data_IF_859766195673
#
_entry.id   IF_859766195673
#
_cell.length_a   1.000
_cell.length_b   1.000
_cell.length_c   1.000
_cell.angle_alpha   90.00
_cell.angle_beta   90.00
_cell.angle_gamma   90.00
#
_symmetry.space_group_name_H-M   'P 1'
#
loop_
_entity.id
_entity.type
_entity.pdbx_description
1 polymer ?
#
# COMPACT_ATOMS: atom_id res chain seq x y z
N UNK A 1 19.16 -25.52 -9.13
CA UNK A 1 17.91 -25.49 -8.26
C UNK A 1 17.01 -24.18 -9.87
N UNK A 2 15.71 -24.63 -9.41
CA UNK A 2 14.93 -24.02 -9.81
C UNK A 2 14.83 -22.65 -9.58
N UNK A 3 14.88 -21.14 -10.04
CA UNK A 3 14.44 -19.88 -9.50
C UNK A 3 13.35 -20.33 -9.29
N UNK A 4 12.80 -19.36 -7.90
CA UNK A 4 11.85 -19.26 -7.49
C UNK A 4 10.94 -18.45 -8.19
N UNK A 5 9.01 -18.66 -8.64
CA UNK A 5 8.87 -17.67 -9.23
C UNK A 5 7.47 -16.59 -8.55
N UNK A 6 8.55 -15.66 -8.44
CA UNK A 6 7.97 -14.13 -7.76
C UNK A 6 6.72 -13.45 -8.81
N UNK A 7 5.64 -12.87 -7.94
CA UNK A 7 4.31 -12.34 -8.57
C UNK A 7 4.54 -11.04 -8.08
N UNK A 8 4.51 -10.21 -8.36
CA UNK A 8 4.20 -8.50 -7.72
C UNK A 8 2.70 -8.61 -8.11
N UNK A 9 1.82 -7.94 -6.71
CA UNK A 9 0.55 -7.42 -6.82
C UNK A 9 0.50 -5.75 -6.26
N UNK A 10 0.62 -4.80 -7.61
CA UNK A 10 0.38 -3.55 -6.54
C UNK A 10 -0.38 -1.85 -7.46
N UNK A 11 -0.63 -1.52 -7.61
CA UNK A 11 -0.91 -0.34 -8.37
C UNK A 11 0.21 -0.08 -9.49
N UNK A 12 -1.07 0.30 -10.59
CA UNK A 12 -0.39 0.95 -11.66
C UNK A 12 0.58 2.05 -11.68
N UNK A 13 1.29 2.89 -10.55
CA UNK A 13 1.77 4.02 -10.14
C UNK A 13 3.13 3.85 -10.22
N UNK A 14 3.87 4.99 -9.92
CA UNK A 14 5.65 4.67 -9.60
C UNK A 14 5.93 4.28 -8.68
N UNK A 15 5.64 4.33 -7.15
CA UNK A 15 5.68 3.28 -6.15
C UNK A 15 5.48 1.47 -6.99
N UNK A 16 4.81 1.31 -7.43
CA UNK A 16 4.68 -0.21 -8.05
C UNK A 16 5.89 -0.52 -8.60
N UNK A 17 6.42 0.71 -10.40
CA UNK A 17 7.31 0.41 -10.80
C UNK A 17 8.70 -0.21 -10.02
N UNK A 18 9.07 0.87 -8.76
CA UNK A 18 10.13 1.20 -8.46
C UNK A 18 10.11 -0.11 -7.54
N UNK A 19 9.20 -0.61 -6.75
CA UNK A 19 8.66 -1.91 -6.27
C UNK A 19 9.19 -3.20 -7.49
N UNK A 20 8.81 -3.02 -8.12
CA UNK A 20 9.09 -4.03 -9.72
C UNK A 20 10.53 -4.37 -9.88
N UNK A 21 10.90 -2.59 -9.76
CA UNK A 21 12.43 -2.67 -9.92
C UNK A 21 13.33 -2.80 -9.13
N UNK A 22 13.09 -2.76 -7.86
CA UNK A 22 13.81 -3.32 -6.69
C UNK A 22 13.58 -5.29 -6.34
N UNK A 23 12.53 -5.79 -6.68
CA UNK A 23 12.21 -6.91 -6.56
C UNK A 23 13.34 -7.69 -7.75
N UNK A 24 12.87 -7.25 -9.23
CA UNK A 24 13.58 -7.63 -10.73
C UNK A 24 15.60 -7.24 -10.11
N UNK A 25 15.68 -5.84 -9.61
CA UNK A 25 17.03 -5.84 -9.05
C UNK A 25 17.52 -7.24 -8.32
N UNK A 26 17.29 -7.34 -7.60
CA UNK A 26 17.32 -8.45 -6.41
C UNK A 26 17.30 -10.41 -6.71
N UNK A 27 16.26 -10.67 -7.23
CA UNK A 27 16.02 -11.36 -7.82
C UNK A 27 15.87 -11.81 -9.36
N UNK A 28 16.26 -10.82 -10.24
CA UNK A 28 16.81 -11.20 -11.61
C UNK A 28 14.79 -11.84 -12.65
N UNK A 29 15.39 -13.10 -12.92
CA UNK A 29 14.50 -13.86 -13.69
C UNK A 29 13.07 -14.77 -12.79
N UNK A 30 13.74 -14.67 -11.40
CA UNK A 30 12.70 -14.82 -10.28
C UNK A 30 11.77 -13.96 -10.58
N UNK A 31 11.43 -12.71 -10.59
CA UNK A 31 10.32 -11.95 -10.97
C UNK A 31 9.52 -12.12 -12.42
N UNK A 32 9.28 -12.88 -12.20
CA UNK A 32 8.34 -13.75 -13.67
C UNK A 32 7.28 -12.80 -14.05
N UNK A 33 6.51 -11.81 -12.68
CA UNK A 33 5.46 -11.18 -13.57
C UNK A 33 4.78 -9.93 -12.43
N UNK A 34 4.04 -9.01 -13.02
CA UNK A 34 3.25 -8.32 -12.30
C UNK A 34 2.34 -7.30 -12.91
N UNK A 35 1.37 -7.87 -11.67
CA UNK A 35 -0.35 -7.78 -11.82
C UNK A 35 -0.45 -6.44 -11.50
N UNK A 36 -0.46 -5.23 -12.57
CA UNK A 36 -0.71 -4.18 -12.28
C UNK A 36 -2.30 -3.31 -11.84
N UNK A 37 -2.65 -3.11 -10.77
CA UNK A 37 -3.92 -2.50 -10.65
C UNK A 37 -3.78 -1.04 -10.90
N UNK A 38 -4.62 -1.21 -11.99
CA UNK A 38 -5.46 0.36 -13.03
C UNK A 38 -6.77 0.92 -12.92
N UNK A 39 -6.76 1.49 -11.60
CA UNK A 39 -8.50 1.95 -11.61
C UNK A 39 -8.60 3.34 -12.02
N UNK A 40 -7.80 3.91 -12.65
CA UNK A 40 -8.02 5.42 -13.79
C UNK A 40 -9.61 5.08 -13.94
N UNK A 41 -10.43 6.04 -13.67
CA UNK A 41 -11.42 5.96 -14.14
C UNK A 41 -11.20 6.83 -15.58
N UNK A 42 -12.27 6.45 -16.88
CA UNK A 42 -12.47 7.19 -17.91
C UNK A 42 -12.78 8.67 -17.94
N UNK A 43 -12.02 9.74 -18.84
CA UNK A 43 -12.14 10.93 -18.60
C UNK A 43 -13.24 11.57 -18.25
N UNK A 44 -14.48 11.31 -19.22
CA UNK A 44 -15.93 11.48 -18.46
C UNK A 44 -16.44 10.89 -17.39
N UNK A 45 -16.01 10.19 -17.40
CA UNK A 45 -16.58 8.88 -15.13
C UNK A 45 -15.96 9.88 -14.45
N UNK A 46 -14.41 10.30 -14.35
CA UNK A 46 -13.46 11.35 -14.00
C UNK A 46 -14.18 12.77 -13.97
N UNK A 47 -15.15 13.20 -14.49
CA UNK A 47 -15.06 14.73 -14.77
C UNK A 47 -17.00 14.73 -14.00
N UNK A 48 -17.96 13.08 -14.39
CA UNK A 48 -19.33 13.38 -13.55
C UNK A 48 -18.83 13.12 -12.44
N UNK A 49 -17.81 12.66 -11.54
CA UNK A 49 -17.66 12.03 -10.69
C UNK A 49 -17.23 13.45 -10.00
N UNK A 50 -16.43 14.37 -10.41
CA UNK A 50 -16.10 15.53 -9.62
C UNK A 50 -17.28 16.48 -9.54
N UNK A 51 -18.09 16.48 -10.76
CA UNK A 51 -19.57 17.25 -10.66
C UNK A 51 -20.47 16.80 -9.74
N UNK A 52 -20.72 15.51 -9.34
CA UNK A 52 -21.35 14.81 -8.59
C UNK A 52 -20.37 15.57 -6.97
N UNK A 53 -19.35 15.12 -6.92
CA UNK A 53 -19.05 15.01 -5.39
C UNK A 53 -18.73 17.03 -5.36
N UNK A 54 -18.61 17.66 -6.11
CA UNK A 54 -18.88 19.23 -5.85
C UNK A 54 -20.46 19.75 -5.49
N UNK A 55 -21.40 19.25 -5.87
CA UNK A 55 -22.65 19.50 -5.34
C UNK A 55 -22.86 18.69 -4.07
N UNK A 56 -22.11 17.74 -3.32
CA UNK A 56 -22.15 17.16 -2.52
C UNK A 56 -21.59 17.40 -1.24
N UNK A 57 -20.60 17.98 -1.74
CA UNK A 57 -19.30 18.24 -0.73
C UNK A 57 -19.64 19.74 -0.03
N UNK A 58 -18.96 19.67 1.16
CA UNK A 58 -19.64 20.96 1.77
C UNK A 58 -18.38 22.41 1.93
N UNK A 59 -18.46 23.33 1.31
CA UNK A 59 -17.33 24.15 1.55
C UNK A 59 -16.17 23.96 2.11
N UNK A 60 -16.53 23.74 3.49
CA UNK A 60 -15.37 23.14 4.66
C UNK A 60 -14.40 21.38 3.80
N UNK A 61 -15.53 20.67 3.27
CA UNK A 61 -14.80 19.38 3.01
C UNK A 61 -14.38 20.19 1.56
N UNK A 62 -14.73 20.62 0.80
CA UNK A 62 -13.87 20.97 -0.38
C UNK A 62 -12.38 21.79 -0.19
N UNK A 63 -12.03 22.54 1.14
CA UNK A 63 -10.94 23.27 1.47
C UNK A 63 -10.26 22.19 2.34
N UNK A 64 -10.49 21.51 2.88
CA UNK A 64 -9.69 20.65 3.58
C UNK A 64 -9.30 19.40 2.34
N UNK A 65 -10.04 18.85 1.20
CA UNK A 65 -9.62 18.38 0.37
C UNK A 65 -8.58 18.86 -0.47
N UNK A 66 -8.70 20.10 -0.90
CA UNK A 66 -7.56 21.09 -1.16
C UNK A 66 -6.07 21.27 -0.59
N UNK A 67 -6.40 21.22 0.30
CA UNK A 67 -4.72 20.79 1.20
C UNK A 67 -4.48 19.65 1.52
N UNK A 68 -5.38 18.43 1.37
CA UNK A 68 -4.69 17.30 1.47
C UNK A 68 -4.67 17.18 -0.32
N UNK A 69 -4.62 17.25 -0.84
CA UNK A 69 -3.72 17.02 -2.41
C UNK A 69 -2.87 17.50 -2.40
N UNK A 70 -2.46 19.15 -1.59
CA UNK A 70 -1.00 19.60 -1.95
C UNK A 70 0.28 18.69 -0.94
N UNK A 71 -0.71 18.34 0.36
CA UNK A 71 0.17 17.38 0.92
C UNK A 71 0.51 16.24 -0.03
N UNK A 72 -0.48 15.63 -0.17
CA UNK A 72 -0.30 14.14 -1.66
C UNK A 72 1.07 14.65 -2.60
N UNK A 73 0.36 15.91 -2.97
CA UNK A 73 1.46 15.94 -3.97
C UNK A 73 3.04 16.46 -3.53
N UNK A 74 2.55 17.04 -2.11
CA UNK A 74 4.28 17.34 -1.55
C UNK A 74 5.07 15.82 -1.37
N UNK A 75 4.38 14.70 -1.11
CA UNK A 75 4.65 13.70 -0.36
C UNK A 75 5.15 12.87 -1.81
N UNK A 76 4.25 12.46 -2.67
CA UNK A 76 4.37 12.37 -4.01
C UNK A 76 5.89 12.82 -4.88
N UNK A 77 6.05 13.76 -4.56
CA UNK A 77 7.25 14.79 -4.80
C UNK A 77 8.26 14.09 -4.35
N UNK A 78 8.45 14.36 -2.98
CA UNK A 78 9.32 13.76 -2.08
C UNK A 78 9.83 11.97 -2.61
N UNK A 79 8.84 11.08 -2.21
CA UNK A 79 8.70 9.98 -3.38
C UNK A 79 9.75 9.86 -4.22
N UNK A 80 9.18 10.35 -5.10
CA UNK A 80 9.53 10.37 -6.52
C UNK A 80 11.37 11.08 -6.65
N UNK A 81 11.90 11.81 -6.27
CA UNK A 81 12.65 12.30 -6.08
C UNK A 81 13.84 11.34 -5.34
N UNK A 82 13.48 11.01 -3.94
CA UNK A 82 14.28 9.76 -3.49
C UNK A 82 14.51 8.39 -3.96
N UNK A 83 13.28 7.77 -4.90
CA UNK A 83 13.27 6.67 -5.09
C UNK A 83 13.41 6.50 -6.39
N UNK A 84 13.12 7.90 -7.25
CA UNK A 84 13.55 7.66 -8.69
C UNK A 84 12.85 7.09 -9.78
N UNK A 85 11.46 6.38 -9.25
CA UNK A 85 10.74 5.52 -10.02
C UNK A 85 11.05 4.97 -11.85
N UNK A 86 11.45 3.99 -12.20
CA UNK A 86 11.32 4.02 -13.58
C UNK A 86 10.48 4.27 -13.96
N UNK A 87 10.29 4.77 -15.53
CA UNK A 87 9.31 5.14 -16.35
C UNK A 87 8.74 3.91 -17.34
N UNK A 88 9.22 2.55 -17.38
CA UNK A 88 8.65 0.96 -17.45
C UNK A 88 8.46 0.72 -16.77
N UNK A 89 8.11 -0.78 -16.68
CA UNK A 89 8.33 -1.96 -16.07
C UNK A 89 9.44 -2.67 -16.78
N UNK A 90 10.50 -3.69 -15.71
CA UNK A 90 11.39 -4.58 -16.14
C UNK A 90 10.98 -5.21 -17.48
N UNK A 91 11.77 -5.09 -18.22
CA UNK A 91 11.82 -5.60 -19.91
C UNK A 91 11.54 -7.06 -19.64
N UNK A 92 12.10 -7.88 -18.81
CA UNK A 92 11.65 -9.68 -18.34
C UNK A 92 10.54 -9.81 -18.04
N UNK A 93 9.84 -9.07 -17.35
CA UNK A 93 8.76 -9.22 -16.61
C UNK A 93 7.51 -9.11 -16.73
N UNK A 94 6.56 -10.31 -17.04
CA UNK A 94 5.18 -10.15 -17.49
C UNK A 94 3.96 -9.51 -16.81
N UNK A 95 3.01 -8.50 -18.16
CA UNK A 95 2.61 -7.26 -16.81
C UNK A 95 1.15 -7.80 -17.07
N UNK A 96 0.43 -8.21 -16.58
CA UNK A 96 -0.74 -8.06 -16.39
C UNK A 96 -1.20 -6.58 -15.48
N UNK A 97 -2.38 -6.11 -16.89
CA UNK A 97 -3.09 -4.78 -16.13
C UNK A 97 -4.67 -4.95 -15.86
N UNK A 98 -5.22 -4.91 -14.82
CA UNK A 98 -6.76 -4.89 -14.37
C UNK A 98 -7.13 -3.74 -13.50
N UNK A 99 -8.37 -3.64 -13.34
CA UNK A 99 -9.14 -2.69 -12.52
C UNK A 99 -9.47 -3.44 -10.88
N UNK A 100 -9.59 -5.00 -11.43
CA UNK A 100 -9.36 -5.89 -10.26
C UNK A 100 -8.97 -7.56 -10.49
N UNK A 101 -8.01 -7.34 -9.54
CA UNK A 101 -6.92 -8.28 -9.38
C UNK A 101 -7.97 -10.17 -9.10
N UNK A 102 -8.97 -9.85 -8.79
CA UNK A 102 -10.12 -10.82 -8.24
C UNK A 102 -10.63 -11.50 -9.56
N UNK A 103 -10.57 -11.04 -10.99
CA UNK A 103 -11.13 -11.56 -12.10
C UNK A 103 -10.76 -12.98 -12.63
N UNK A 104 -11.48 -13.59 -13.38
CA UNK A 104 -11.24 -14.99 -13.90
C UNK A 104 -9.75 -14.69 -15.29
N UNK A 105 -9.93 -13.47 -15.68
CA UNK A 105 -8.62 -13.18 -16.34
C UNK A 105 -7.20 -13.04 -15.57
N UNK A 106 -7.33 -12.39 -14.36
CA UNK A 106 -6.27 -12.15 -13.44
C UNK A 106 -5.95 -14.03 -12.83
N UNK A 107 -6.71 -14.35 -12.38
CA UNK A 107 -6.23 -15.80 -12.09
C UNK A 107 -5.89 -16.79 -12.90
N UNK A 108 -6.19 -16.81 -14.34
CA UNK A 108 -5.63 -17.35 -15.39
C UNK A 108 -4.41 -16.96 -15.78
N UNK A 109 -3.92 -16.00 -15.54
CA UNK A 109 -3.01 -15.51 -15.82
C UNK A 109 -1.74 -15.61 -14.58
N UNK A 110 -2.18 -15.66 -13.60
CA UNK A 110 -1.58 -15.78 -12.35
C UNK A 110 -0.93 -17.72 -12.18
N UNK A 111 -2.32 -18.11 -12.33
CA UNK A 111 -2.09 -19.97 -12.47
C UNK A 111 -1.18 -20.23 -14.07
N UNK A 112 -1.40 -19.45 -15.10
CA UNK A 112 -0.06 -19.78 -16.21
C UNK A 112 1.09 -19.23 -15.51
N UNK A 113 1.09 -18.50 -14.64
CA UNK A 113 2.48 -17.89 -14.59
C UNK A 113 2.83 -18.96 -13.00
N UNK A 114 2.47 -20.49 -12.76
CA UNK A 114 2.55 -21.08 -11.81
C UNK A 114 3.56 -20.44 -10.56
N UNK A 115 3.31 -19.42 -9.80
CA UNK A 115 4.02 -18.79 -8.39
C UNK A 115 4.17 -19.33 -7.74
N UNK A 116 5.59 -19.35 -6.97
CA UNK A 116 5.94 -20.32 -5.95
C UNK A 116 5.89 -18.97 -4.45
N UNK A 117 5.49 -17.59 -5.17
CA UNK A 117 5.30 -16.67 -4.20
C UNK A 117 4.64 -15.63 -4.75
N UNK A 118 3.51 -14.56 -3.97
CA UNK A 118 3.20 -13.33 -4.80
C UNK A 118 3.06 -12.50 -3.67
N UNK A 119 3.73 -11.25 -3.53
CA UNK A 119 3.90 -10.09 -2.90
C UNK A 119 2.76 -8.84 -3.05
N UNK A 120 2.44 -8.36 -2.09
CA UNK A 120 1.17 -7.34 -2.70
C UNK A 120 1.63 -6.06 -1.48
N UNK A 121 1.64 -5.13 -2.30
CA UNK A 121 2.12 -3.61 -1.66
C UNK A 121 1.28 -3.00 -2.04
N UNK A 122 -0.50 -3.29 -2.39
CA UNK A 122 -1.82 -2.46 -2.48
C UNK A 122 -2.52 -2.79 -3.49
N UNK A 123 -3.40 -3.39 -2.92
CA UNK A 123 -4.81 -4.11 -3.24
C UNK A 123 -6.02 -4.06 -3.32
N UNK A 124 -7.18 -4.42 -3.46
CA UNK A 124 -8.43 -4.43 -2.26
C UNK A 124 -8.46 -6.04 -1.64
N UNK A 125 -9.25 -6.07 -0.70
CA UNK A 125 -9.64 -7.69 -0.54
C UNK A 125 -9.35 -8.65 -1.93
N UNK A 126 -8.53 -9.57 -1.71
CA UNK A 126 -8.10 -10.76 -2.22
C UNK A 126 -8.68 -11.75 -1.94
N UNK A 127 -9.20 -12.47 -2.78
CA UNK A 127 -10.22 -13.96 -2.75
C UNK A 127 -9.29 -15.08 -2.39
N UNK A 128 -9.71 -16.09 -1.87
CA UNK A 128 -8.54 -16.77 -1.92
C UNK A 128 -8.50 -17.85 -2.57
N UNK A 129 -8.88 -18.00 -3.43
CA UNK A 129 -8.40 -18.78 -5.01
C UNK A 129 -7.51 -18.03 -5.57
N UNK A 130 -6.96 -16.82 -5.22
CA UNK A 130 -5.95 -15.77 -5.68
C UNK A 130 -5.05 -16.19 -4.14
N UNK A 131 -5.59 -15.94 -3.17
CA UNK A 131 -4.12 -15.45 -2.03
C UNK A 131 -3.33 -17.04 -1.77
N UNK A 132 -4.20 -17.78 -1.83
CA UNK A 132 -3.71 -19.51 -1.73
C UNK A 132 -3.05 -20.09 -2.77
N UNK A 133 -3.29 -19.72 -3.99
CA UNK A 133 -2.41 -19.74 -5.22
C UNK A 133 -1.00 -20.28 -5.05
N UNK A 134 -0.11 -19.35 -4.46
CA UNK A 134 1.17 -19.91 -4.46
C UNK A 134 1.32 -20.85 -3.37
N UNK A 135 2.63 -21.80 -2.95
CA UNK A 135 2.39 -22.80 -2.25
C UNK A 135 3.33 -22.26 -0.89
N UNK A 136 4.23 -20.99 -1.24
CA UNK A 136 4.43 -20.50 -0.16
C UNK A 136 3.73 -19.05 0.52
N UNK A 137 2.51 -18.71 -0.29
CA UNK A 137 1.50 -18.19 0.03
C UNK A 137 1.93 -16.62 -0.52
N UNK A 138 0.94 -16.04 -0.48
CA UNK A 138 0.73 -14.76 -0.20
C UNK A 138 1.31 -13.71 1.24
N UNK A 139 2.16 -12.44 0.41
CA UNK A 139 2.35 -11.41 1.60
C UNK A 139 2.01 -10.37 1.36
N UNK A 140 1.60 -9.33 2.02
CA UNK A 140 0.81 -8.25 1.77
C UNK A 140 2.32 -7.49 2.73
N UNK A 141 2.43 -6.47 1.98
CA UNK A 141 3.35 -5.03 3.07
C UNK A 141 1.88 -4.02 3.05
N UNK A 142 2.09 -3.82 4.63
CA UNK A 142 1.33 -2.93 5.50
C UNK A 142 1.87 -1.68 5.75
N UNK A 143 1.46 -0.56 6.25
CA UNK A 143 2.18 0.39 6.26
C UNK A 143 1.92 0.93 8.04
N UNK A 144 1.61 -0.16 8.85
CA UNK A 144 1.74 0.00 10.27
C UNK A 144 2.82 -0.89 10.93
N UNK A 145 3.17 -1.18 11.94
CA UNK A 145 3.50 -2.09 13.03
C UNK A 145 2.40 -2.90 13.49
N UNK A 146 2.02 -3.68 12.51
CA UNK A 146 0.98 -4.64 13.35
C UNK A 146 1.06 -4.96 14.68
N UNK A 147 -0.20 -5.57 15.40
CA UNK A 147 -1.32 -5.73 14.91
C UNK A 147 -1.81 -4.12 15.31
N UNK A 148 -1.08 -3.12 15.29
CA UNK A 148 -2.02 -1.40 15.16
C UNK A 148 -2.40 -1.22 14.02
N UNK A 149 -3.48 -1.10 13.93
CA UNK A 149 -4.11 0.26 12.89
C UNK A 149 -3.86 -0.98 11.39
N UNK A 150 -4.79 -2.47 11.62
CA UNK A 150 -5.37 -2.90 10.14
C UNK A 150 -5.90 -2.37 9.64
N UNK A 151 -5.86 -2.51 8.44
CA UNK A 151 -7.37 -2.09 7.59
C UNK A 151 -6.22 -1.32 7.05
N UNK A 152 -7.21 0.02 6.72
CA UNK A 152 -7.00 1.20 5.46
C UNK A 152 -6.28 2.07 5.97
N UNK A 153 -5.63 2.77 5.36
CA UNK A 153 -5.36 4.22 6.10
C UNK A 153 -4.48 4.65 7.10
N UNK A 154 -3.43 3.49 7.20
CA UNK A 154 -3.07 3.40 8.87
C UNK A 154 -2.08 4.75 8.97
N UNK A 155 -1.75 5.40 8.16
CA UNK A 155 -0.73 6.63 8.62
C UNK A 155 -1.42 7.92 8.52
N UNK A 156 -3.11 7.61 8.15
CA UNK A 156 -4.40 8.87 8.84
C UNK A 156 -4.39 8.69 10.77
N UNK A 157 -4.42 7.35 10.69
CA UNK A 157 -5.23 6.88 12.03
C UNK A 157 -3.69 7.40 12.95
N UNK A 158 -2.92 6.70 12.70
CA UNK A 158 -1.70 6.88 13.56
C UNK A 158 -1.57 8.63 13.65
N UNK A 159 -1.24 9.36 12.70
CA UNK A 159 -1.17 10.61 13.18
C UNK A 159 -2.54 11.38 13.28
N UNK A 160 -3.45 10.94 13.27
CA UNK A 160 -4.59 11.50 13.81
C UNK A 160 -4.86 11.22 15.30
N UNK A 161 -4.33 9.74 16.21
CA UNK A 161 -4.13 9.64 17.35
C UNK A 161 -2.79 10.01 17.57
N UNK A 162 -2.12 10.11 17.48
CA UNK A 162 -1.01 11.15 18.02
C UNK A 162 -0.05 9.43 17.88
N UNK A 163 -0.49 8.19 17.59
CA UNK A 163 0.79 7.11 17.86
C UNK A 163 1.65 6.68 16.71
N UNK A 164 2.95 8.05 16.97
CA UNK A 164 3.78 7.87 16.23
C UNK A 164 4.90 6.56 16.30
N UNK A 165 4.84 6.10 17.57
CA UNK A 165 5.42 4.46 17.93
C UNK A 165 5.24 3.39 17.42
N UNK A 166 3.34 3.68 16.44
CA UNK A 166 3.47 2.20 15.58
C UNK A 166 3.66 2.94 14.40
N UNK A 167 4.46 3.77 13.62
CA UNK A 167 4.74 4.11 12.51
C UNK A 167 5.65 3.30 12.18
N UNK A 168 5.63 2.47 10.94
CA UNK A 168 6.56 1.67 10.20
C UNK A 168 5.83 0.75 9.05
N UNK A 169 7.19 -0.18 8.74
CA UNK A 169 6.05 -1.35 7.93
C UNK A 169 6.21 -3.14 8.32
N UNK A 170 4.77 -3.29 8.26
CA UNK A 170 4.83 -4.83 8.31
C UNK A 170 4.54 -5.74 7.02
N UNK A 171 5.70 -7.00 6.87
CA UNK A 171 5.30 -8.05 5.77
C UNK A 171 4.45 -9.10 7.04
N UNK A 172 3.68 -9.05 6.30
CA UNK A 172 2.90 -10.38 6.85
C UNK A 172 1.88 -10.86 5.86
N UNK A 173 1.46 -12.27 5.94
CA UNK A 173 0.85 -13.56 5.53
C UNK A 173 -0.60 -13.06 5.02
N UNK A 174 -1.22 -13.21 3.92
CA UNK A 174 -2.37 -12.66 3.61
C UNK A 174 -3.11 -13.80 4.02
N UNK A 175 -4.10 -13.62 4.68
CA UNK A 175 -5.36 -14.91 5.12
C UNK A 175 -6.16 -14.36 5.06
N UNK A 176 -7.74 -15.17 5.51
CA UNK A 176 -9.27 -14.72 5.46
C UNK A 176 -9.65 -13.38 5.97
N UNK A 177 -8.77 -12.81 7.25
CA UNK A 177 -8.73 -12.16 7.96
C UNK A 177 -8.11 -10.80 7.39
N UNK A 178 -8.52 -9.49 7.97
CA UNK A 178 -7.99 -8.53 6.67
C UNK A 178 -6.57 -7.84 8.06
N UNK A 179 -5.59 -8.07 7.09
CA UNK A 179 -4.55 -7.83 7.96
C UNK A 179 -3.79 -8.85 9.48
N UNK A 180 -4.64 -10.11 9.35
CA UNK A 180 -4.54 -10.88 10.64
C UNK A 180 -3.67 -11.87 10.41
N UNK A 181 -3.22 -12.27 9.36
CA UNK A 181 -1.91 -13.19 9.29
C UNK A 181 -0.58 -12.90 9.78
N UNK A 182 0.17 -14.19 10.02
CA UNK A 182 1.70 -14.04 10.59
C UNK A 182 2.59 -13.11 10.18
N UNK A 183 3.36 -12.35 10.71
CA UNK A 183 4.36 -11.20 10.65
C UNK A 183 5.35 -12.25 10.60
N UNK A 184 5.84 -11.75 8.86
CA UNK A 184 7.46 -12.25 8.76
C UNK A 184 8.40 -11.07 9.03
N UNK A 185 8.24 -10.25 8.57
CA UNK A 185 9.29 -9.18 9.21
C UNK A 185 8.32 -7.80 9.58
N UNK A 186 9.14 -7.24 10.72
CA UNK A 186 8.44 -5.86 10.70
C UNK A 186 9.39 -4.67 10.86
N UNK A 187 9.63 -3.41 10.79
CA UNK A 187 10.38 -2.34 10.63
C UNK A 187 9.74 -0.82 11.01
N UNK A 188 10.53 -0.28 12.16
CA UNK A 188 9.50 0.70 12.29
C UNK A 188 10.48 2.01 11.29
N UNK A 189 9.60 3.05 11.37
CA UNK A 189 9.70 4.39 10.75
C UNK A 189 9.78 5.32 11.37
N UNK A 190 11.29 5.74 11.24
CA UNK A 190 11.67 7.15 12.11
C UNK A 190 10.61 8.31 11.39
N UNK A 191 10.25 9.33 12.38
CA UNK A 191 9.24 10.39 11.52
C UNK A 191 9.33 11.51 12.84
N UNK A 192 9.55 12.64 12.79
CA UNK A 192 9.33 13.47 13.49
C UNK A 192 7.90 14.32 13.28
N UNK A 193 7.54 14.61 14.49
CA UNK A 193 6.04 15.54 14.32
C UNK A 193 6.56 16.88 14.25
N UNK A 194 5.74 17.90 13.82
CA UNK A 194 4.37 17.69 12.73
C UNK A 194 5.01 16.95 11.65
N UNK A 195 4.29 15.78 11.48
CA UNK A 195 4.05 15.22 9.79
C UNK A 195 2.94 14.72 9.33
N UNK A 196 2.51 15.33 8.40
CA UNK A 196 1.32 14.65 7.39
C UNK A 196 1.13 13.06 7.28
N UNK A 197 0.14 12.91 7.51
CA UNK A 197 0.03 11.29 6.93
C UNK A 197 0.68 10.50 5.32
N UNK A 198 0.29 11.64 4.72
CA UNK A 198 0.97 11.53 3.14
C UNK A 198 2.62 11.28 3.29
N UNK A 199 3.20 12.20 4.38
CA UNK A 199 4.28 11.98 5.01
C UNK A 199 5.02 10.72 4.78
N UNK A 200 4.24 10.67 6.23
CA UNK A 200 4.77 8.87 6.58
C UNK A 200 4.31 7.81 5.86
N UNK A 201 3.49 7.70 4.74
CA UNK A 201 3.03 7.10 3.87
C UNK A 201 4.51 6.99 2.67
N UNK A 202 4.98 8.32 2.19
CA UNK A 202 6.22 8.17 1.60
C UNK A 202 7.49 7.73 2.19
N UNK A 203 7.34 8.15 3.32
CA UNK A 203 8.52 7.58 4.12
C UNK A 203 8.87 5.71 4.33
N UNK A 204 7.73 5.73 4.49
CA UNK A 204 7.15 3.96 4.46
C UNK A 204 7.53 3.61 2.71
N UNK A 205 6.84 4.08 2.11
CA UNK A 205 7.04 3.24 0.68
C UNK A 205 8.52 3.50 0.26
N UNK A 206 9.44 4.44 1.35
CA UNK A 206 10.80 4.62 0.51
C UNK A 206 11.54 3.37 1.06
N UNK A 207 11.52 2.88 2.27
CA UNK A 207 11.75 2.10 3.13
C UNK A 207 11.50 1.08 2.43
N UNK A 208 10.39 0.77 2.16
CA UNK A 208 10.00 -0.62 1.47
C UNK A 208 10.51 -1.11 0.12
N UNK A 209 11.25 -0.29 0.01
CA UNK A 209 11.84 -0.72 -1.42
C UNK A 209 13.21 -1.39 -1.14
N UNK A 210 13.28 -1.67 0.21
CA UNK A 210 14.85 -2.43 1.37
C UNK A 210 13.87 -3.44 1.58
N UNK A 211 13.26 -3.29 2.29
CA UNK A 211 12.49 -4.02 3.22
C UNK A 211 11.64 -5.73 2.67
N UNK A 212 10.75 -5.29 1.54
CA UNK A 212 9.92 -6.22 0.88
C UNK A 212 11.11 -7.01 0.30
N UNK A 213 12.02 -6.77 -0.72
CA UNK A 213 13.08 -7.53 -1.10
C UNK A 213 13.82 -8.08 0.21
N UNK A 214 13.71 -7.86 1.05
CA UNK A 214 14.55 -8.70 2.39
C UNK A 214 13.72 -10.19 3.08
N UNK A 215 12.50 -9.28 3.16
CA UNK A 215 11.52 -10.64 3.31
C UNK A 215 11.13 -11.65 2.64
N UNK A 216 10.97 -11.28 1.45
CA UNK A 216 11.18 -12.34 0.31
C UNK A 216 12.25 -13.30 0.58
N UNK A 217 13.22 -12.52 0.29
CA UNK A 217 14.81 -13.04 0.19
C UNK A 217 14.69 -14.62 1.81
N UNK A 218 14.30 -13.82 2.85
CA UNK A 218 14.35 -14.86 4.33
C UNK A 218 12.65 -15.72 3.84
N UNK A 219 12.05 -15.57 3.83
CA UNK A 219 10.66 -16.66 3.08
C UNK A 219 11.76 -17.89 1.83
N UNK A 220 12.19 -17.30 0.56
CA UNK A 220 12.53 -18.43 -0.11
C UNK A 220 13.71 -18.91 0.54
N UNK A 221 14.36 -18.33 1.38
CA UNK A 221 15.92 -19.50 1.65
C UNK A 221 15.44 -20.37 3.25
N UNK A 222 13.91 -19.84 3.88
CA UNK A 222 13.36 -20.47 4.92
C UNK A 222 14.04 -20.47 6.20
N UNK A 223 14.53 -18.74 6.11
CA UNK A 223 15.11 -18.09 7.49
C UNK A 223 14.15 -17.46 8.01
N UNK A 224 13.03 -17.29 7.92
CA UNK A 224 11.91 -16.33 7.76
C UNK A 224 11.35 -16.79 9.49
N UNK A 225 10.96 -16.20 10.25
CA UNK A 225 10.46 -17.15 11.56
C UNK A 225 8.92 -16.38 11.87
N UNK A 226 7.81 -16.51 10.91
CA UNK A 226 7.16 -15.89 11.15
C UNK A 226 6.05 -16.16 12.47
N UNK A 227 5.47 -14.82 12.99
CA UNK A 227 4.89 -14.75 14.42
C UNK A 227 3.56 -14.01 14.41
N UNK A 228 2.89 -15.24 15.01
CA UNK A 228 1.03 -14.89 15.18
C UNK A 228 1.12 -13.41 15.99
N UNK A 229 0.10 -13.07 15.09
CA UNK A 229 -0.48 -11.74 15.86
C UNK A 229 -1.24 -11.77 17.14
N UNK A 230 -0.78 -10.85 18.02
CA UNK A 230 -2.01 -10.66 19.39
C UNK A 230 -3.06 -10.13 18.94
N UNK A 231 -3.88 -9.86 19.37
CA UNK A 231 -5.89 -8.95 19.12
C UNK A 231 -4.94 -7.49 18.88
N UNK A 232 -5.73 -6.92 17.86
CA UNK A 232 -5.42 -5.27 17.08
C UNK A 232 -6.20 -4.77 17.18
N UNK A 233 -7.58 -5.49 17.61
CA UNK A 233 -8.99 -4.93 17.59
C UNK A 233 -9.38 -4.98 15.64
N UNK A 234 -10.42 -4.64 15.60
CA UNK A 234 -10.99 -4.07 14.19
C UNK A 234 -10.38 -3.10 13.04
N UNK A 235 -10.54 -3.86 12.25
CA UNK A 235 -9.43 -3.05 10.91
C UNK A 235 -10.45 -1.72 10.75
N UNK A 236 -9.08 -0.53 10.84
CA UNK A 236 -9.86 0.77 10.49
C UNK A 236 -10.51 0.83 8.58
N UNK A 237 -11.03 1.39 8.59
CA UNK A 237 -11.34 1.80 7.43
C UNK A 237 -11.53 3.57 6.11
N UNK A 238 -11.15 3.31 5.06
CA UNK A 238 -11.00 4.44 4.55
C UNK A 238 -12.01 5.77 4.79
N UNK A 239 -13.42 5.30 4.72
CA UNK A 239 -14.88 5.40 4.73
C UNK A 239 -14.92 5.62 5.87
N UNK A 240 -14.61 5.32 7.27
CA UNK A 240 -14.82 6.04 8.33
C UNK A 240 -14.42 6.91 9.17
N UNK A 241 -13.25 7.90 8.03
CA UNK A 241 -12.62 8.71 7.93
C UNK A 241 -14.18 10.10 8.24
N UNK A 242 -14.56 10.81 9.00
CA UNK A 242 -15.08 12.09 8.70
C UNK A 242 -14.20 13.11 9.09
N UNK A 243 -15.12 14.55 8.52
CA UNK A 243 -14.69 15.89 7.74
C UNK A 243 -14.23 16.01 9.28
N UNK A 244 -14.57 16.31 10.72
CA UNK A 244 -14.41 16.74 11.65
C UNK A 244 -13.15 16.16 11.85
N UNK A 245 -12.57 14.93 11.99
CA UNK A 245 -11.63 14.12 12.46
C UNK A 245 -10.69 14.63 11.04
N UNK A 246 -10.34 14.70 9.90
CA UNK A 246 -9.62 15.46 8.74
C UNK A 246 -9.53 17.01 9.23
N UNK A 247 -10.63 17.86 9.64
CA UNK A 247 -10.10 19.11 9.64
C UNK A 247 -9.56 19.16 11.25
N UNK A 248 -9.86 18.40 11.84
CA UNK A 248 -8.75 18.58 13.41
C UNK A 248 -7.24 18.34 13.07
N UNK A 249 -7.57 17.45 12.50
CA UNK A 249 -5.74 16.85 12.28
C UNK A 249 -4.91 17.63 11.10
N UNK A 250 -5.32 18.29 10.02
CA UNK A 250 -5.46 19.64 9.69
C UNK A 250 -4.69 20.63 10.54
N UNK A 251 -5.62 21.19 11.57
CA UNK A 251 -5.64 22.44 12.34
C UNK A 251 -4.10 22.29 13.11
N UNK A 252 -4.09 20.36 13.67
CA UNK A 252 -2.75 19.88 14.27
C UNK A 252 -1.19 20.17 13.80
N UNK A 253 -1.59 19.94 12.06
CA UNK A 253 -0.80 20.56 11.49
C UNK A 253 -0.40 21.80 10.89
N UNK A 254 -0.49 23.00 11.67
CA UNK A 254 -0.14 24.45 11.87
C UNK A 254 -1.26 25.05 10.41
N UNK A 255 -2.05 23.99 10.05
CA UNK A 255 -3.29 25.04 8.89
C UNK A 255 -4.64 25.13 10.05
N UNK A 256 -4.25 27.16 10.18
CA UNK A 256 -5.10 27.27 11.78
C UNK A 256 -6.58 27.61 10.68
N UNK A 257 -6.80 27.52 9.48
CA UNK A 257 -8.13 28.22 9.22
C UNK A 257 -9.20 26.72 9.48
N UNK A 258 -8.83 25.95 10.33
CA UNK A 258 -9.48 24.69 10.67
C UNK A 258 -9.06 24.58 12.07
N UNK A 259 -9.05 25.24 12.98
CA UNK A 259 -8.60 25.00 14.21
C UNK A 259 -10.06 25.43 14.46
N UNK A 260 -11.22 26.43 14.34
CA UNK A 260 -12.06 26.82 15.54
C UNK A 260 -13.44 26.11 14.82
N UNK A 261 -13.37 25.15 13.55
CA UNK A 261 -14.07 23.85 13.28
C UNK A 261 -14.14 22.47 13.50
N UNK A 262 -13.65 22.58 14.73
CA UNK A 262 -12.77 20.84 15.20
C UNK A 262 -13.91 20.75 16.22
#
# INVERSE_FOLDING_TARGET
>A
MTLARIILICHAAPFGKAMAAALHARFGQGLVGTLAIDRRPGRRATLLRNIKQAFKASALERRIRRVELDLENSAQKHFDTMAQPPMAWPDSVDIFTTSNPNETQALAWLRNLSPDLIIVTGAPILKPDLFDLPPLGTFNMHSSLLPDYRGTQAEFWQVLEDRMDTVGLTIHRVEKGVDTGAIVRQVPTSVDAPISPQMVRAKNLLAALNVVPDAVQSILDGSAQPKMQTDGGPPKRSKDKTVTQRSKLLARLGYSEFGDMA
#
